data_IF_695685280218
#
_entry.id   IF_695685280218
#
_cell.length_a   1.000
_cell.length_b   1.000
_cell.length_c   1.000
_cell.angle_alpha   90.00
_cell.angle_beta   90.00
_cell.angle_gamma   90.00
#
_symmetry.space_group_name_H-M   'P 1'
#
loop_
_entity.id
_entity.type
_entity.pdbx_description
1 polymer ?
#
# COMPACT_ATOMS: atom_id res chain seq x y z
N UNK A 1 8.39 -15.17 -2.07
CA UNK A 1 8.25 -14.77 -3.22
C UNK A 1 9.70 -14.43 -4.20
N UNK A 2 9.79 -14.85 -5.41
CA UNK A 2 11.09 -15.07 -5.63
C UNK A 2 11.27 -13.51 -6.52
N UNK A 3 11.96 -12.75 -6.97
CA UNK A 3 12.72 -11.41 -7.42
C UNK A 3 12.26 -11.33 -8.53
N UNK A 4 11.81 -12.55 -9.31
CA UNK A 4 11.52 -12.07 -10.71
C UNK A 4 9.86 -12.31 -10.63
N UNK A 5 9.21 -13.42 -9.88
CA UNK A 5 7.76 -12.76 -9.51
C UNK A 5 7.07 -11.20 -9.39
N UNK A 6 8.07 -10.99 -8.08
CA UNK A 6 7.53 -9.60 -7.64
C UNK A 6 8.02 -8.54 -8.95
N UNK A 7 8.84 -8.82 -10.03
CA UNK A 7 9.20 -7.56 -10.75
C UNK A 7 8.04 -8.22 -12.06
N UNK A 8 7.72 -8.74 -12.19
CA UNK A 8 6.68 -9.23 -13.68
C UNK A 8 5.56 -8.72 -12.33
N UNK A 9 4.77 -9.18 -11.69
CA UNK A 9 3.83 -8.39 -11.08
C UNK A 9 3.98 -6.90 -11.10
N UNK A 10 5.14 -6.09 -11.29
CA UNK A 10 5.07 -4.75 -10.89
C UNK A 10 4.82 -4.77 -12.38
N UNK A 11 5.62 -4.85 -13.61
CA UNK A 11 5.31 -4.37 -14.71
C UNK A 11 4.14 -4.89 -14.87
N UNK A 12 2.99 -6.02 -14.81
CA UNK A 12 1.63 -6.04 -15.04
C UNK A 12 0.73 -4.77 -14.50
N UNK A 13 1.47 -4.57 -13.42
CA UNK A 13 0.54 -3.22 -12.42
C UNK A 13 0.83 -1.58 -13.41
N UNK A 14 2.14 -1.65 -14.07
CA UNK A 14 1.88 -0.09 -14.71
C UNK A 14 1.80 -0.39 -16.20
N UNK A 15 1.89 -2.00 -16.50
CA UNK A 15 1.59 -1.69 -17.92
C UNK A 15 -0.06 -2.30 -18.31
N UNK A 16 -0.78 -1.57 -17.05
CA UNK A 16 -2.58 -1.71 -17.48
C UNK A 16 -3.09 -1.68 -18.57
N UNK A 17 -2.60 -0.33 -19.52
CA UNK A 17 -3.05 -0.41 -20.97
C UNK A 17 -2.76 -0.91 -22.03
N UNK A 18 -1.79 -2.15 -21.81
CA UNK A 18 -0.87 -2.57 -22.42
C UNK A 18 0.31 -2.35 -23.05
N UNK A 19 0.90 -1.48 -22.81
CA UNK A 19 1.66 -0.33 -22.82
C UNK A 19 2.79 0.52 -21.48
N UNK A 20 4.03 0.71 -21.96
CA UNK A 20 4.76 1.47 -21.16
C UNK A 20 5.09 2.80 -21.46
N UNK A 21 4.45 3.77 -20.92
CA UNK A 21 5.46 4.72 -21.49
C UNK A 21 6.55 4.86 -20.58
N UNK A 22 7.14 6.35 -21.01
CA UNK A 22 8.95 6.16 -20.85
C UNK A 22 9.09 6.66 -19.20
N UNK A 23 8.34 7.41 -18.40
CA UNK A 23 8.58 7.14 -17.33
C UNK A 23 8.36 6.04 -16.26
N UNK A 24 7.52 5.03 -17.13
CA UNK A 24 7.16 4.05 -16.51
C UNK A 24 8.41 3.06 -16.48
N UNK A 25 8.92 3.38 -18.04
CA UNK A 25 10.19 2.50 -18.17
C UNK A 25 11.14 2.86 -17.11
N UNK A 26 11.36 3.72 -17.37
CA UNK A 26 12.83 4.45 -16.36
C UNK A 26 12.63 3.69 -14.71
N UNK A 27 10.95 3.82 -14.15
CA UNK A 27 10.49 3.28 -12.40
C UNK A 27 11.08 2.05 -12.68
N UNK A 28 10.78 1.27 -14.10
CA UNK A 28 10.90 0.02 -13.98
C UNK A 28 12.75 -0.31 -13.79
N UNK A 29 13.47 0.26 -14.53
CA UNK A 29 14.82 0.04 -14.40
C UNK A 29 15.21 0.33 -13.25
N UNK A 30 15.22 1.36 -12.37
CA UNK A 30 15.79 1.89 -11.31
C UNK A 30 14.96 0.35 -10.27
N UNK A 31 13.79 0.10 -10.36
CA UNK A 31 12.91 -1.03 -9.62
C UNK A 31 13.69 -2.16 -9.77
N UNK A 32 14.36 -2.68 -11.21
CA UNK A 32 14.92 -3.87 -11.82
C UNK A 32 16.00 -4.43 -11.34
N UNK A 33 16.99 -3.22 -11.38
CA UNK A 33 18.34 -2.82 -10.67
C UNK A 33 18.41 -3.01 -8.82
N UNK A 34 17.51 -2.17 -8.52
CA UNK A 34 17.50 -2.57 -7.14
C UNK A 34 17.25 -3.89 -6.60
N UNK A 35 16.57 -4.52 -7.53
CA UNK A 35 16.37 -5.69 -7.15
C UNK A 35 17.61 -6.76 -7.49
N UNK A 36 18.37 -6.13 -8.38
CA UNK A 36 19.64 -6.96 -8.41
C UNK A 36 19.65 -7.60 -9.96
N UNK A 37 18.99 -7.18 -10.81
CA UNK A 37 18.48 -7.28 -12.43
C UNK A 37 19.54 -6.21 -12.89
N UNK A 38 20.35 -7.14 -14.47
CA UNK A 38 21.06 -5.98 -15.10
C UNK A 38 19.93 -5.04 -15.66
N UNK A 39 20.47 -4.22 -16.67
CA UNK A 39 19.47 -3.30 -17.82
C UNK A 39 19.19 -4.56 -18.57
N UNK A 40 19.65 -5.46 -19.29
CA UNK A 40 19.17 -6.48 -20.31
C UNK A 40 18.29 -7.07 -20.06
N UNK A 41 18.54 -7.60 -18.53
CA UNK A 41 17.42 -8.57 -17.75
C UNK A 41 16.44 -8.00 -18.05
N UNK A 42 16.44 -6.66 -17.48
CA UNK A 42 15.11 -5.80 -17.02
C UNK A 42 14.19 -5.59 -18.39
N UNK A 43 15.25 -5.45 -19.50
CA UNK A 43 14.44 -5.20 -20.85
C UNK A 43 13.79 -6.58 -21.22
N UNK A 44 14.39 -7.61 -20.88
CA UNK A 44 13.63 -9.09 -21.39
C UNK A 44 12.74 -9.23 -20.68
N UNK A 45 12.66 -9.15 -19.55
CA UNK A 45 11.47 -9.05 -18.35
C UNK A 45 10.03 -8.74 -19.04
N UNK A 46 10.26 -7.25 -19.18
CA UNK A 46 9.39 -5.93 -19.53
C UNK A 46 9.00 -6.77 -21.05
N UNK A 47 9.72 -7.21 -21.97
CA UNK A 47 9.35 -7.58 -23.47
C UNK A 47 8.60 -8.59 -23.11
N UNK A 48 8.88 -9.68 -22.52
CA UNK A 48 8.51 -11.04 -21.84
C UNK A 48 6.70 -10.92 -21.68
N UNK A 49 6.55 -10.24 -20.79
CA UNK A 49 5.18 -9.64 -19.77
C UNK A 49 4.75 -9.23 -20.86
N UNK A 50 4.94 -7.69 -21.64
CA UNK A 50 4.11 -6.99 -22.56
C UNK A 50 3.45 -8.48 -24.08
N UNK A 51 4.55 -9.22 -24.32
CA UNK A 51 4.25 -9.66 -25.15
C UNK A 51 3.06 -10.67 -24.94
N UNK A 52 3.50 -11.64 -23.66
CA UNK A 52 2.28 -12.59 -22.98
C UNK A 52 1.18 -11.74 -22.61
N UNK A 53 1.12 -10.38 -22.21
CA UNK A 53 0.10 -10.02 -22.33
C UNK A 53 -0.84 -9.83 -23.56
N UNK A 54 -0.30 -9.91 -24.87
CA UNK A 54 -0.80 -10.12 -26.25
C UNK A 54 -2.21 -11.22 -26.03
N UNK A 55 -1.92 -12.49 -25.76
CA UNK A 55 -2.23 -13.44 -25.90
C UNK A 55 -3.49 -14.44 -24.92
N UNK A 56 -3.96 -13.52 -23.45
CA UNK A 56 -4.90 -13.82 -22.79
C UNK A 56 -6.09 -13.91 -22.32
N UNK A 57 -7.00 -13.90 -23.55
CA UNK A 57 -8.22 -14.23 -22.41
C UNK A 57 -8.71 -15.17 -21.89
N UNK A 58 -9.50 -14.86 -20.67
CA UNK A 58 -10.24 -15.94 -19.53
C UNK A 58 -9.01 -16.04 -18.38
N UNK A 59 -9.59 -15.48 -17.47
CA UNK A 59 -9.84 -16.05 -15.79
C UNK A 59 -9.23 -16.80 -14.85
N UNK A 60 -9.47 -16.57 -13.97
CA UNK A 60 -9.49 -17.18 -12.54
C UNK A 60 -7.94 -17.25 -11.78
N UNK A 61 -8.07 -17.10 -10.46
CA UNK A 61 -8.00 -18.05 -9.30
C UNK A 61 -7.01 -17.40 -8.18
N UNK A 62 -7.43 -17.07 -6.89
CA UNK A 62 -7.60 -16.89 -5.80
C UNK A 62 -5.74 -16.97 -5.10
N UNK A 63 -5.08 -16.09 -5.12
CA UNK A 63 -4.12 -16.93 -4.09
C UNK A 63 -4.39 -16.70 -2.86
N UNK A 64 -5.11 -17.24 -1.80
CA UNK A 64 -5.34 -17.03 -0.46
C UNK A 64 -4.09 -17.54 -0.04
N UNK A 65 -3.35 -16.70 1.28
CA UNK A 65 -2.42 -17.37 2.02
C UNK A 65 -3.69 -16.65 3.26
N UNK A 66 -4.53 -17.27 4.15
CA UNK A 66 -4.96 -16.94 5.10
C UNK A 66 -3.78 -16.89 6.57
N UNK A 67 -4.17 -15.74 7.09
CA UNK A 67 -4.10 -15.64 8.76
C UNK A 67 -5.56 -15.43 9.27
N UNK A 68 -6.08 -16.14 10.00
CA UNK A 68 -7.49 -15.88 10.97
C UNK A 68 -8.30 -14.93 10.13
N UNK A 69 -9.45 -15.02 10.16
CA UNK A 69 -11.15 -15.11 10.13
C UNK A 69 -11.55 -15.04 11.54
N UNK A 70 -11.38 -13.45 12.24
CA UNK A 70 -12.61 -12.81 12.80
C UNK A 70 -13.34 -12.27 12.14
N UNK A 71 -14.73 -12.30 12.25
CA UNK A 71 -15.52 -11.39 11.74
C UNK A 71 -15.89 -10.03 12.10
N UNK A 72 -14.40 -9.47 12.43
CA UNK A 72 -14.56 -8.05 13.03
C UNK A 72 -14.62 -7.09 11.76
N UNK A 73 -15.44 -6.44 11.53
CA UNK A 73 -15.62 -5.04 10.54
C UNK A 73 -14.58 -4.37 10.53
N UNK A 74 -13.57 -4.85 9.42
CA UNK A 74 -12.08 -3.99 9.20
C UNK A 74 -12.84 -3.04 8.32
N UNK A 75 -12.34 -2.10 8.76
CA UNK A 75 -12.21 -0.63 7.57
C UNK A 75 -10.98 -0.51 7.21
N UNK A 76 -10.41 -0.70 5.97
CA UNK A 76 -9.26 -0.12 5.42
C UNK A 76 -9.18 1.06 4.54
N UNK A 77 -8.55 1.93 4.58
CA UNK A 77 -8.55 3.26 4.24
C UNK A 77 -6.69 3.70 3.21
N UNK A 78 -6.83 3.15 2.31
CA UNK A 78 -5.29 3.88 1.49
C UNK A 78 -5.39 5.67 1.27
N UNK A 79 -3.98 5.81 1.55
CA UNK A 79 -3.51 7.14 0.89
C UNK A 79 -3.84 7.45 -0.84
N UNK A 80 -4.12 8.78 -0.92
CA UNK A 80 -4.54 9.54 -1.91
C UNK A 80 -3.69 10.02 -3.03
N UNK A 81 -3.30 8.96 -4.06
CA UNK A 81 -2.58 9.25 -4.98
C UNK A 81 -2.65 11.02 -5.75
N UNK A 82 -4.01 10.91 -6.03
CA UNK A 82 -4.36 13.09 -6.35
C UNK A 82 -3.97 13.71 -5.36
N UNK A 83 -3.06 13.09 -3.97
CA UNK A 83 -2.99 14.26 -3.14
C UNK A 83 -1.54 14.17 -2.91
N UNK A 84 -1.17 13.44 -4.01
CA UNK A 84 0.61 12.96 -3.58
C UNK A 84 0.95 11.88 -2.63
N UNK A 85 0.17 11.47 -2.19
CA UNK A 85 0.14 9.74 -1.83
C UNK A 85 0.76 8.96 -3.51
N UNK A 86 2.27 8.26 -2.30
CA UNK A 86 2.85 7.19 -3.29
C UNK A 86 1.97 6.34 -4.10
N UNK A 87 1.77 6.38 -5.57
CA UNK A 87 1.51 4.98 -6.31
C UNK A 87 1.59 3.49 -5.78
N UNK A 88 2.81 2.93 -5.85
CA UNK A 88 3.74 2.13 -5.38
C UNK A 88 3.56 1.71 -4.07
N UNK A 89 3.94 2.31 -3.12
CA UNK A 89 4.18 2.23 -1.95
C UNK A 89 2.72 3.38 -0.72
N UNK A 90 1.68 3.32 -1.22
CA UNK A 90 0.68 3.82 -0.40
C UNK A 90 0.62 3.72 0.85
N UNK A 91 0.54 4.96 1.80
CA UNK A 91 0.19 4.25 3.48
C UNK A 91 -1.23 3.58 3.22
N UNK A 92 -1.50 2.81 4.74
CA UNK A 92 -2.65 2.01 4.34
C UNK A 92 -2.75 2.25 5.95
N UNK A 93 -4.01 2.65 6.65
CA UNK A 93 -4.59 2.25 7.93
C UNK A 93 -5.94 1.31 7.81
N UNK A 94 -5.21 0.65 8.50
CA UNK A 94 -6.62 -0.12 8.86
C UNK A 94 -6.91 0.02 9.69
N UNK A 95 -8.41 -0.14 10.62
CA UNK A 95 -9.50 -0.02 11.78
C UNK A 95 -10.05 -1.02 12.26
N UNK A 96 -9.35 -1.85 13.00
CA UNK A 96 -10.30 -3.22 13.66
C UNK A 96 -10.89 -2.95 14.64
N UNK A 97 -11.88 -3.92 15.33
CA UNK A 97 -12.55 -3.55 16.96
C UNK A 97 -11.24 -3.15 17.84
N UNK A 98 -10.18 -4.26 17.85
CA UNK A 98 -9.43 -3.94 18.92
C UNK A 98 -7.59 -3.48 18.51
N UNK A 99 -7.57 -2.96 17.04
CA UNK A 99 -6.45 -1.76 17.07
C UNK A 99 -6.44 -1.53 15.77
N UNK A 100 -5.59 -0.44 15.47
CA UNK A 100 -5.13 0.12 14.71
C UNK A 100 -4.11 -0.12 13.88
N UNK A 101 -4.19 -0.33 12.73
CA UNK A 101 -2.79 -1.34 11.62
C UNK A 101 -2.65 0.10 10.92
N UNK A 102 -1.16 0.46 10.77
CA UNK A 102 -0.65 1.27 10.03
C UNK A 102 0.07 -0.02 9.26
N UNK A 103 0.30 0.01 7.76
CA UNK A 103 0.94 -0.32 6.68
C UNK A 103 1.95 0.09 5.67
N UNK A 104 2.62 -0.09 5.24
CA UNK A 104 3.13 0.82 4.02
C UNK A 104 4.23 -0.32 3.21
N UNK A 105 4.59 -0.54 1.72
CA UNK A 105 5.50 -1.00 1.13
C UNK A 105 6.96 -0.57 1.33
N UNK A 106 7.96 -1.01 1.97
CA UNK A 106 9.11 -0.41 1.57
C UNK A 106 9.61 -0.10 -0.35
N UNK A 107 10.36 1.38 -0.11
CA UNK A 107 10.53 1.97 -1.48
C UNK A 107 10.88 1.22 -2.43
N UNK A 108 11.50 -0.13 -1.58
CA UNK A 108 11.82 -1.57 -2.82
C UNK A 108 10.96 -2.67 -3.06
N UNK A 109 9.43 -2.49 -2.59
CA UNK A 109 8.43 -3.21 -2.76
C UNK A 109 8.44 -4.38 -2.37
N UNK A 110 9.98 -4.74 -1.62
CA UNK A 110 9.75 -6.23 -0.71
C UNK A 110 9.63 -6.42 -0.13
N UNK A 111 9.26 -5.67 0.89
CA UNK A 111 9.01 -5.80 2.34
C UNK A 111 7.41 -4.58 2.71
N UNK A 112 6.60 -5.14 3.73
CA UNK A 112 5.74 -4.23 3.88
C UNK A 112 5.86 -4.17 5.44
N UNK A 113 6.45 -2.52 5.86
CA UNK A 113 6.51 -2.28 7.42
C UNK A 113 5.04 -2.26 7.64
N UNK A 114 4.26 -2.48 9.00
CA UNK A 114 3.73 -2.92 9.85
C UNK A 114 3.69 -2.31 10.79
N UNK A 115 2.75 -1.90 11.54
CA UNK A 115 2.45 -1.47 12.88
C UNK A 115 1.28 -1.19 13.33
N UNK A 116 1.05 -2.53 14.63
CA UNK A 116 -0.39 -2.38 15.02
C UNK A 116 -0.25 -2.20 16.46
N UNK A 117 -1.18 -0.91 17.03
CA UNK A 117 -1.40 -0.02 18.30
C UNK A 117 -3.28 -0.40 18.93
N UNK A 118 -2.74 -1.06 19.98
CA UNK A 118 -4.68 -1.41 20.62
C UNK A 118 -4.96 -0.22 20.90
N UNK A 119 -6.02 0.25 20.75
CA UNK A 119 -7.42 0.79 20.55
C UNK A 119 -6.99 1.20 22.01
N UNK A 120 -6.82 0.46 22.71
CA UNK A 120 -6.71 0.82 24.28
C UNK A 120 -5.59 1.94 24.92
N UNK A 121 -4.81 1.79 23.64
CA UNK A 121 -3.40 2.39 23.84
C UNK A 121 -3.59 3.66 23.47
N UNK A 122 -4.46 4.08 22.16
CA UNK A 122 -4.34 5.28 21.47
C UNK A 122 -4.66 6.34 22.46
N UNK A 123 -3.79 7.47 23.04
CA UNK A 123 -3.89 8.20 23.84
C UNK A 123 -4.50 9.73 22.64
N UNK A 124 -3.97 9.91 21.59
CA UNK A 124 -4.53 10.85 20.82
C UNK A 124 -4.63 10.23 19.37
N UNK A 125 -5.88 11.22 18.13
CA UNK A 125 -5.39 11.11 17.15
C UNK A 125 -6.06 12.87 16.56
N UNK A 126 -4.63 13.02 15.80
CA UNK A 126 -4.63 13.99 15.54
C UNK A 126 -4.71 14.12 13.68
N UNK A 127 -5.27 15.39 13.22
CA UNK A 127 -5.22 15.37 11.45
C UNK A 127 -4.32 17.23 11.48
N UNK A 128 -3.53 16.82 10.66
CA UNK A 128 -3.07 17.84 10.24
C UNK A 128 -3.59 17.69 8.49
N UNK A 129 -4.32 18.71 8.11
CA UNK A 129 -5.18 18.92 7.04
C UNK A 129 -4.55 20.56 6.38
N UNK A 130 -3.95 20.00 5.02
CA UNK A 130 -3.08 20.57 4.07
C UNK A 130 -4.19 21.02 2.91
N UNK A 131 -3.73 21.65 1.97
CA UNK A 131 -3.88 21.28 0.52
C UNK A 131 -4.17 20.32 -0.26
N UNK A 132 -2.63 19.94 0.22
CA UNK A 132 -2.74 18.76 -0.67
C UNK A 132 -2.60 17.47 0.02
N UNK A 133 -3.81 17.41 0.80
CA UNK A 133 -3.83 15.53 1.77
C UNK A 133 -4.04 16.25 3.23
N UNK A 134 -4.70 15.28 3.67
CA UNK A 134 -4.54 15.27 5.90
C UNK A 134 -3.92 14.13 6.00
N UNK A 135 -2.84 14.33 6.37
CA UNK A 135 -2.07 13.38 7.53
C UNK A 135 -2.44 13.10 8.67
N UNK A 136 -2.31 11.81 9.04
CA UNK A 136 -3.22 11.20 10.05
C UNK A 136 -2.09 11.20 11.17
N UNK A 137 -2.43 11.08 12.42
CA UNK A 137 -1.23 11.08 13.78
C UNK A 137 -1.84 10.57 14.93
N UNK A 138 -1.45 8.97 14.98
CA UNK A 138 -2.01 8.40 15.94
C UNK A 138 -0.74 8.13 17.18
N UNK A 139 -1.06 8.98 18.26
CA UNK A 139 -0.27 8.68 19.40
C UNK A 139 -0.67 7.43 20.56
N UNK A 140 0.42 6.98 20.88
CA UNK A 140 0.40 5.99 21.74
C UNK A 140 0.70 5.82 23.46
N UNK A 141 0.25 5.39 24.08
CA UNK A 141 1.05 5.57 25.11
C UNK A 141 1.81 4.34 25.28
N UNK A 142 3.29 4.63 25.18
CA UNK A 142 4.40 3.70 25.46
C UNK A 142 4.73 2.55 24.65
N UNK A 143 3.81 2.79 23.20
CA UNK A 143 4.14 2.17 21.56
C UNK A 143 4.67 3.00 20.87
N UNK A 144 4.54 4.46 21.01
CA UNK A 144 5.05 5.21 19.98
C UNK A 144 3.68 5.69 19.42
N UNK A 145 4.24 5.99 18.04
CA UNK A 145 2.94 6.95 17.00
C UNK A 145 2.97 6.51 15.60
N UNK A 146 1.72 6.40 14.80
CA UNK A 146 1.40 6.21 13.44
C UNK A 146 1.40 7.34 13.10
N UNK A 147 2.19 8.01 11.68
CA UNK A 147 1.61 8.78 10.63
C UNK A 147 1.77 8.38 9.47
N UNK A 148 -0.10 8.62 9.28
CA UNK A 148 -0.54 7.87 7.59
C UNK A 148 -0.56 9.56 6.71
N UNK A 149 0.32 9.56 6.07
CA UNK A 149 0.63 10.51 4.79
C UNK A 149 -0.49 10.66 3.64
N UNK A 150 -1.05 11.55 3.46
CA UNK A 150 -2.11 12.16 2.75
C UNK A 150 -2.60 11.24 2.10
N UNK A 151 -3.97 11.40 2.86
CA UNK A 151 -5.09 10.71 2.85
C UNK A 151 -5.98 12.34 2.42
N UNK A 152 -7.11 11.33 1.78
CA UNK A 152 -8.24 12.49 1.34
C UNK A 152 -8.44 12.70 3.01
N UNK A 153 -8.94 14.13 2.97
CA UNK A 153 -10.03 14.78 4.14
C UNK A 153 -11.74 13.98 4.77
N UNK A 154 -11.90 13.66 3.69
CA UNK A 154 -12.91 12.05 4.29
C UNK A 154 -12.71 11.00 4.62
N UNK A 155 -11.29 10.37 4.29
CA UNK A 155 -11.06 9.37 5.06
C UNK A 155 -10.49 9.63 6.44
N UNK A 156 -9.55 10.21 6.20
CA UNK A 156 -8.91 11.18 7.39
C UNK A 156 -9.91 10.92 9.03
N UNK A 157 -11.00 11.59 8.62
CA UNK A 157 -12.14 12.26 9.59
C UNK A 157 -13.09 10.78 9.77
N UNK A 158 -12.83 10.25 8.81
CA UNK A 158 -13.56 8.45 9.23
C UNK A 158 -12.57 7.62 10.16
N UNK A 159 -11.30 7.45 9.76
CA UNK A 159 -10.23 6.97 10.51
C UNK A 159 -10.35 7.65 11.90
N UNK A 160 -10.65 8.61 12.11
CA UNK A 160 -10.37 9.52 13.77
C UNK A 160 -11.85 8.79 14.08
N UNK A 161 -13.17 9.12 13.50
CA UNK A 161 -14.43 8.29 14.17
C UNK A 161 -14.36 7.19 14.79
N UNK A 162 -13.93 6.60 13.52
CA UNK A 162 -13.98 4.70 14.33
C UNK A 162 -13.14 4.71 15.26
N UNK A 163 -12.10 5.10 15.08
CA UNK A 163 -11.10 5.22 16.31
C UNK A 163 -11.91 5.39 17.86
N UNK A 164 -12.46 6.56 17.87
CA UNK A 164 -13.38 7.33 19.06
C UNK A 164 -14.24 6.77 19.56
N UNK A 165 -15.14 5.82 18.30
CA UNK A 165 -16.67 5.08 18.66
C UNK A 165 -15.59 3.63 19.19
N UNK A 166 -14.48 3.13 18.67
CA UNK A 166 -14.07 1.75 19.56
C UNK A 166 -13.63 2.10 20.85
N UNK A 167 -13.20 3.10 21.08
CA UNK A 167 -12.47 3.37 22.59
C UNK A 167 -13.51 4.04 23.62
N UNK A 168 -15.13 3.85 23.29
CA UNK A 168 -16.22 4.54 23.86
C UNK A 168 -16.68 3.11 24.03
N UNK A 169 -16.50 2.46 23.18
CA UNK A 169 -17.13 0.79 23.80
C UNK A 169 -16.57 -0.06 25.50
#
# INVERSE_FOLDING_TARGET
MSKEKIFKELIAEMAKDGEISSSEYEILLEKGMDLGFDTNTVDLLIKLELADSSNRSYDNGKDNELTEQDEDCEHKFKSAITRGGDVLTPDIIIVSENSVTYKKRNKYLINVDSISIPISKISSVELDSSLWGTDIIIKSVGAGEIIGKKFTKSDAKEIRRLIQEKQNR
#
